data_IF_800372877685
#
_entry.id   IF_800372877685
#
_cell.length_a   1.000
_cell.length_b   1.000
_cell.length_c   1.000
_cell.angle_alpha   90.00
_cell.angle_beta   90.00
_cell.angle_gamma   90.00
#
_symmetry.space_group_name_H-M   'P 1'
#
loop_
_entity.id
_entity.type
_entity.pdbx_description
1 polymer ?
#
# COMPACT_ATOMS: atom_id res chain seq x y z
N UNK A 1 22.74 -0.17 -7.85
CA UNK A 1 21.74 -0.97 -6.50
C UNK A 1 21.04 -1.60 -8.24
N UNK A 2 20.93 -3.13 -7.02
CA UNK A 2 20.56 -4.31 -8.03
C UNK A 2 18.99 -4.15 -8.23
N UNK A 3 18.57 -4.59 -9.44
CA UNK A 3 16.87 -4.34 -9.61
C UNK A 3 16.49 -5.49 -8.66
N UNK A 4 15.15 -5.20 -8.36
CA UNK A 4 13.99 -5.99 -7.32
C UNK A 4 13.73 -6.62 -8.79
N UNK A 5 13.94 -8.09 -8.47
CA UNK A 5 13.44 -9.01 -9.49
C UNK A 5 12.91 -10.77 -8.21
N UNK A 6 11.20 -10.03 -8.13
CA UNK A 6 11.05 -11.53 -7.16
C UNK A 6 10.72 -12.58 -8.11
N UNK A 7 10.75 -13.16 -9.40
CA UNK A 7 11.11 -14.11 -9.86
C UNK A 7 12.26 -14.81 -9.86
N UNK A 8 13.49 -14.54 -10.14
CA UNK A 8 15.10 -14.45 -10.46
C UNK A 8 15.61 -14.93 -8.85
N UNK A 9 14.85 -15.09 -7.89
CA UNK A 9 15.44 -15.47 -6.12
C UNK A 9 14.87 -16.50 -5.77
N UNK A 10 15.55 -17.17 -4.81
CA UNK A 10 15.13 -18.70 -4.02
C UNK A 10 14.25 -18.10 -2.99
N UNK A 11 12.91 -18.33 -3.09
CA UNK A 11 11.94 -17.99 -1.89
C UNK A 11 11.26 -19.10 -1.73
N UNK A 12 10.25 -19.38 -0.69
CA UNK A 12 9.47 -20.26 -0.17
C UNK A 12 8.26 -19.10 0.03
N UNK A 13 8.82 -17.88 0.98
CA UNK A 13 7.56 -17.29 1.41
C UNK A 13 8.12 -15.48 0.74
N UNK A 14 7.86 -15.01 -0.07
CA UNK A 14 7.88 -13.32 -0.31
C UNK A 14 6.52 -12.44 0.33
N UNK A 15 7.02 -11.97 1.49
CA UNK A 15 6.79 -10.84 2.62
C UNK A 15 6.20 -9.30 1.91
N UNK A 16 5.90 -8.75 1.48
CA UNK A 16 5.20 -7.87 0.94
C UNK A 16 4.97 -6.63 1.61
N UNK A 17 5.51 -5.46 2.37
CA UNK A 17 4.99 -3.92 2.93
C UNK A 17 4.57 -3.20 2.10
N UNK A 18 3.51 -2.84 1.61
CA UNK A 18 2.82 -1.55 0.84
C UNK A 18 3.47 -0.37 0.99
N UNK A 19 4.03 -0.10 0.02
CA UNK A 19 4.73 1.18 -0.07
C UNK A 19 5.85 1.43 1.09
N UNK A 20 6.76 0.84 1.46
CA UNK A 20 7.53 0.48 2.30
C UNK A 20 8.97 0.78 1.87
N UNK A 21 9.06 2.19 2.39
CA UNK A 21 10.37 2.65 1.81
C UNK A 21 11.77 2.09 2.49
N UNK A 22 12.89 1.94 1.87
CA UNK A 22 14.30 1.75 2.32
C UNK A 22 14.89 2.10 3.66
N UNK A 23 14.60 3.21 3.56
CA UNK A 23 15.40 4.06 5.04
C UNK A 23 14.61 3.85 6.45
N UNK A 24 13.31 3.90 6.13
CA UNK A 24 11.96 3.54 7.34
C UNK A 24 12.91 2.12 7.75
N UNK A 25 12.66 1.22 6.82
CA UNK A 25 12.37 -0.12 6.87
C UNK A 25 14.15 -0.51 7.77
N UNK A 26 15.10 0.10 6.90
CA UNK A 26 16.26 -0.15 7.95
C UNK A 26 16.91 0.40 9.17
N UNK A 27 15.87 1.41 9.75
CA UNK A 27 16.03 1.88 10.84
C UNK A 27 15.57 1.46 11.94
N UNK A 28 14.66 0.10 11.66
CA UNK A 28 13.65 -0.33 12.51
C UNK A 28 13.52 -1.77 12.61
N UNK A 29 14.13 -2.63 11.46
CA UNK A 29 13.58 -4.22 10.98
C UNK A 29 14.33 -4.93 12.36
N UNK A 30 15.72 -4.55 12.79
CA UNK A 30 16.76 -4.92 13.65
C UNK A 30 16.10 -5.72 15.48
N UNK A 31 14.98 -4.79 15.50
CA UNK A 31 14.05 -5.00 16.76
C UNK A 31 13.08 -6.45 16.28
N UNK A 32 12.55 -6.85 14.91
CA UNK A 32 12.08 -7.43 15.32
C UNK A 32 12.06 -8.74 14.33
N UNK A 33 13.37 -8.29 13.38
CA UNK A 33 13.94 -9.52 11.85
C UNK A 33 15.27 -9.20 11.98
N UNK A 34 15.61 -11.06 11.78
CA UNK A 34 17.27 -10.77 11.33
C UNK A 34 17.67 -11.60 10.44
N UNK A 35 18.27 -11.07 9.56
CA UNK A 35 18.62 -11.39 8.29
C UNK A 35 19.74 -10.75 7.42
N UNK A 36 19.94 -11.11 5.74
CA UNK A 36 20.60 -10.11 5.04
C UNK A 36 19.70 -9.01 4.73
N UNK A 37 19.72 -7.62 4.75
CA UNK A 37 19.15 -6.74 4.72
C UNK A 37 19.97 -6.18 3.35
N UNK A 38 19.64 -5.85 2.16
CA UNK A 38 19.89 -5.33 0.86
C UNK A 38 18.87 -4.16 0.60
N UNK A 39 19.79 -3.01 -0.63
CA UNK A 39 19.02 -2.44 -0.62
C UNK A 39 18.54 -2.69 -2.41
N UNK A 40 17.04 -2.88 -2.79
CA UNK A 40 16.93 -3.10 -4.38
C UNK A 40 16.51 -1.47 -5.02
N UNK A 41 16.29 -1.93 -5.94
CA UNK A 41 15.44 -0.92 -6.99
C UNK A 41 14.56 -1.64 -7.92
N UNK A 42 13.32 -1.39 -6.90
CA UNK A 42 11.92 -1.44 -7.52
C UNK A 42 11.42 -1.02 -9.17
N UNK A 43 11.20 -1.68 -10.10
CA UNK A 43 10.36 -0.87 -11.28
C UNK A 43 9.64 -0.59 -11.40
N UNK A 44 8.67 -0.07 -9.97
CA UNK A 44 7.47 0.18 -10.03
C UNK A 44 7.13 1.42 -9.07
N UNK A 45 6.54 2.71 -9.19
CA UNK A 45 5.99 3.38 -8.25
C UNK A 45 4.84 3.11 -7.79
N UNK A 46 3.94 2.49 -7.54
CA UNK A 46 2.79 1.82 -7.10
C UNK A 46 2.59 0.45 -7.28
N UNK A 47 1.54 -0.36 -6.37
CA UNK A 47 1.46 -2.22 -6.68
C UNK A 47 0.81 -2.14 -7.80
N UNK A 48 -0.27 -1.45 -8.88
CA UNK A 48 -0.44 -1.76 -10.29
C UNK A 48 0.79 -1.76 -11.01
N UNK A 49 1.55 -1.03 -11.14
CA UNK A 49 2.58 -1.14 -12.00
C UNK A 49 4.30 -1.75 -11.61
N UNK A 50 3.90 -2.25 -10.23
CA UNK A 50 4.84 -3.33 -9.49
C UNK A 50 4.57 -4.77 -10.29
N UNK A 51 3.06 -5.26 -10.03
CA UNK A 51 1.92 -6.48 -10.96
C UNK A 51 2.60 -6.60 -12.01
N UNK A 52 2.41 -5.64 -12.91
CA UNK A 52 2.35 -5.42 -14.21
C UNK A 52 3.59 -6.11 -14.66
N UNK A 53 4.99 -5.47 -14.03
CA UNK A 53 6.00 -5.63 -14.42
C UNK A 53 7.05 -6.56 -14.12
N UNK A 54 6.46 -6.88 -13.20
CA UNK A 54 7.17 -7.97 -12.35
C UNK A 54 6.51 -9.97 -12.59
N UNK A 55 5.35 -9.74 -13.10
CA UNK A 55 4.47 -10.73 -12.87
C UNK A 55 3.73 -11.13 -14.80
N UNK A 56 4.04 -11.46 -15.41
CA UNK A 56 3.65 -11.37 -17.11
C UNK A 56 3.73 -13.02 -17.49
N UNK A 57 3.68 -14.33 -16.91
CA UNK A 57 2.91 -15.05 -17.19
C UNK A 57 2.42 -15.94 -16.09
N UNK A 58 1.78 -17.27 -16.23
CA UNK A 58 1.43 -18.11 -15.26
C UNK A 58 2.20 -18.79 -13.81
N UNK A 59 1.92 -18.37 -12.89
CA UNK A 59 3.24 -19.20 -11.58
C UNK A 59 2.46 -19.75 -10.99
N UNK A 60 3.06 -20.78 -10.36
CA UNK A 60 2.82 -22.05 -9.13
C UNK A 60 2.83 -20.98 -8.10
N UNK A 61 1.99 -20.15 -7.89
CA UNK A 61 2.22 -19.23 -6.77
C UNK A 61 0.75 -18.83 -5.57
N UNK A 62 0.47 -19.13 -4.73
CA UNK A 62 -0.45 -18.68 -3.66
C UNK A 62 -0.22 -17.32 -3.49
N UNK A 63 -1.19 -15.99 -3.60
CA UNK A 63 -0.99 -14.70 -3.20
C UNK A 63 -2.55 -14.58 -2.21
N UNK A 64 -1.66 -14.38 -0.71
CA UNK A 64 -2.81 -14.28 0.15
C UNK A 64 -2.35 -12.61 0.15
N UNK A 65 -3.54 -11.52 -0.07
CA UNK A 65 -3.71 -9.97 -0.04
C UNK A 65 -4.51 -9.72 0.31
N UNK A 66 -4.01 -8.46 1.21
CA UNK A 66 -4.79 -7.57 1.73
C UNK A 66 -5.04 -6.31 0.71
N UNK A 67 -4.13 -6.28 -0.10
CA UNK A 67 -4.30 -4.97 -1.48
C UNK A 67 -5.70 -5.90 -2.29
N UNK A 68 -6.39 -4.47 -2.61
CA UNK A 68 -7.45 -4.89 -3.41
C UNK A 68 -7.52 -5.27 -4.84
N UNK A 69 -6.27 -4.45 -5.54
CA UNK A 69 -5.27 -4.72 -6.83
C UNK A 69 -4.97 -6.42 -7.28
N UNK A 70 -4.79 -7.34 -6.42
CA UNK A 70 -5.05 -8.62 -6.43
C UNK A 70 -6.48 -9.56 -5.87
N UNK A 71 -6.91 -9.80 -6.76
CA UNK A 71 -8.25 -10.64 -6.87
C UNK A 71 -9.02 -11.43 -7.07
N UNK A 72 -9.48 -12.28 -6.42
CA UNK A 72 -9.21 -13.76 -7.21
C UNK A 72 -10.82 -13.37 -8.18
N UNK A 73 -11.63 -12.05 -8.34
CA UNK A 73 -12.70 -12.16 -8.99
C UNK A 73 -12.56 -11.79 -10.57
N UNK A 74 -11.22 -11.76 -10.76
CA UNK A 74 -11.05 -11.54 -12.38
C UNK A 74 -11.07 -10.32 -12.79
N UNK A 75 -11.07 -8.90 -12.12
CA UNK A 75 -10.73 -8.03 -12.20
C UNK A 75 -9.82 -7.02 -12.83
N UNK A 76 -9.44 -6.69 -13.52
CA UNK A 76 -8.47 -5.90 -14.05
C UNK A 76 -8.15 -4.71 -13.35
N UNK A 77 -7.06 -4.11 -13.60
CA UNK A 77 -6.37 -3.06 -12.58
C UNK A 77 -7.06 -1.82 -13.50
N UNK A 78 -7.00 -1.80 -14.16
CA UNK A 78 -8.24 -0.39 -15.03
C UNK A 78 -9.03 -0.26 -14.42
N UNK A 79 -10.06 -1.06 -14.16
CA UNK A 79 -11.31 -1.49 -13.17
C UNK A 79 -10.97 -0.79 -11.65
N UNK A 80 -10.39 -1.44 -11.05
CA UNK A 80 -10.12 -1.04 -10.16
C UNK A 80 -9.21 0.27 -9.24
N UNK A 81 -8.51 0.99 -10.42
CA UNK A 81 -8.55 2.16 -9.56
C UNK A 81 -8.16 2.72 -11.24
N UNK A 82 -8.92 4.27 -11.05
CA UNK A 82 -8.99 5.39 -12.44
C UNK A 82 -7.43 5.70 -13.24
N UNK A 83 -6.87 5.79 -12.31
CA UNK A 83 -5.36 6.06 -12.43
C UNK A 83 -4.22 4.67 -13.35
N UNK A 84 -5.16 3.58 -13.65
CA UNK A 84 -4.33 2.66 -14.29
C UNK A 84 -4.85 2.19 -15.43
N UNK A 85 -4.09 1.93 -16.16
CA UNK A 85 -4.81 1.60 -17.90
C UNK A 85 -4.10 0.35 -18.50
N UNK A 86 -3.65 -0.62 -16.86
CA UNK A 86 -3.39 -1.78 -17.33
C UNK A 86 -4.56 -2.96 -17.32
N UNK A 87 -4.86 -3.67 -18.27
CA UNK A 87 -5.79 -4.62 -18.18
C UNK A 87 -5.44 -6.32 -17.08
N UNK A 88 -4.35 -6.16 -17.21
CA UNK A 88 -3.79 -6.99 -15.82
C UNK A 88 -4.79 -7.82 -14.71
N UNK A 89 -4.55 -8.93 -14.84
CA UNK A 89 -5.62 -9.98 -13.87
C UNK A 89 -5.39 -11.22 -13.33
N UNK A 90 -5.08 -10.47 -12.16
CA UNK A 90 -4.62 -11.27 -11.08
C UNK A 90 -4.70 -13.20 -11.57
N UNK A 91 -5.99 -12.96 -11.88
CA UNK A 91 -6.12 -14.66 -11.87
C UNK A 91 -5.79 -15.77 -13.36
N UNK A 92 -4.68 -14.20 -14.00
CA UNK A 92 -4.29 -14.54 -15.37
C UNK A 92 -2.93 -15.13 -14.87
N UNK A 93 -2.58 -14.63 -13.93
CA UNK A 93 -0.81 -15.05 -13.39
C UNK A 93 -0.78 -15.87 -12.30
N UNK A 94 -1.89 -16.11 -11.47
CA UNK A 94 -1.46 -16.99 -10.16
C UNK A 94 -2.53 -17.82 -10.13
N UNK A 95 -2.12 -19.14 -9.34
CA UNK A 95 -2.71 -20.42 -8.98
C UNK A 95 -3.96 -20.03 -8.01
N UNK A 96 -3.50 -19.71 -7.07
CA UNK A 96 -4.54 -19.20 -6.21
C UNK A 96 -3.90 -17.69 -5.53
N UNK A 97 -5.85 -16.96 -5.29
CA UNK A 97 -5.62 -15.97 -4.84
C UNK A 97 -6.42 -15.69 -3.65
N UNK A 98 -5.57 -15.57 -2.53
CA UNK A 98 -6.72 -15.00 -1.06
C UNK A 98 -7.01 -13.53 -0.58
N UNK A 99 -8.49 -12.91 -1.27
CA UNK A 99 -8.84 -11.62 -1.09
C UNK A 99 -8.59 -11.45 0.96
N UNK A 100 -7.88 -11.40 1.58
CA UNK A 100 -7.96 -10.80 2.61
C UNK A 100 -8.49 -9.48 2.88
N UNK A 101 -8.75 -8.27 2.01
CA UNK A 101 -9.37 -7.23 1.64
C UNK A 101 -10.78 -7.30 1.93
N UNK A 102 -11.26 -8.48 1.02
CA UNK A 102 -13.19 -8.79 0.81
C UNK A 102 -13.37 -9.25 2.47
N UNK A 103 -12.69 -10.07 2.71
CA UNK A 103 -12.88 -10.90 4.28
C UNK A 103 -12.81 -9.90 5.80
N UNK A 104 -11.98 -9.59 5.53
CA UNK A 104 -11.44 -9.28 6.74
C UNK A 104 -11.10 -7.56 6.65
N UNK A 105 -11.81 -6.76 6.12
CA UNK A 105 -11.86 -5.18 6.56
C UNK A 105 -12.39 -4.90 7.39
N UNK A 106 -11.70 -4.06 7.78
CA UNK A 106 -12.05 -3.24 9.66
C UNK A 106 -12.38 -1.83 8.79
N UNK A 107 -13.83 -1.86 9.22
CA UNK A 107 -14.42 -0.84 8.92
C UNK A 107 -13.61 0.47 9.53
N UNK A 108 -13.68 0.32 11.08
CA UNK A 108 -13.39 1.81 11.91
C UNK A 108 -11.52 2.05 11.84
N UNK A 109 -10.79 1.12 11.19
CA UNK A 109 -9.20 1.25 10.75
C UNK A 109 -9.52 1.84 9.36
N UNK A 110 -10.57 1.43 8.51
CA UNK A 110 -10.43 1.87 7.23
C UNK A 110 -9.35 1.15 6.41
N UNK A 111 -9.32 -0.38 6.75
CA UNK A 111 -7.84 -0.93 6.64
C UNK A 111 -8.27 -2.52 6.55
N UNK A 112 -7.49 -3.29 6.57
CA UNK A 112 -7.29 -4.52 6.98
C UNK A 112 -5.84 -4.44 8.18
N UNK A 113 -6.55 -5.09 9.32
CA UNK A 113 -5.42 -5.33 10.08
C UNK A 113 -4.37 -6.20 9.95
N UNK A 114 -2.80 -5.85 9.96
CA UNK A 114 -1.76 -6.71 9.27
C UNK A 114 -1.92 -8.59 10.07
N UNK A 115 -2.52 -8.56 11.03
CA UNK A 115 -2.86 -10.23 11.99
C UNK A 115 -3.39 -10.84 10.77
N UNK A 116 -4.74 -10.37 9.87
CA UNK A 116 -5.92 -11.23 9.19
C UNK A 116 -4.82 -11.32 7.77
N UNK A 117 -3.54 -11.07 7.90
CA UNK A 117 -2.68 -11.80 6.47
C UNK A 117 -2.14 -12.86 7.22
N UNK A 118 -1.67 -13.10 8.52
CA UNK A 118 -0.94 -14.07 9.48
C UNK A 118 -2.47 -15.26 9.34
N UNK A 119 -3.35 -14.82 9.73
CA UNK A 119 -4.34 -15.61 10.28
C UNK A 119 -4.97 -16.48 8.86
N UNK A 120 -5.13 -15.85 7.72
CA UNK A 120 -5.13 -16.35 6.24
C UNK A 120 -4.27 -17.48 6.03
N UNK A 121 -2.87 -16.99 6.41
CA UNK A 121 -1.77 -17.90 5.93
C UNK A 121 -2.46 -19.32 7.07
N UNK A 122 -2.22 -19.07 8.23
CA UNK A 122 -2.61 -20.39 8.70
C UNK A 122 -4.39 -20.94 7.90
N UNK A 123 -4.93 -20.79 8.06
CA UNK A 123 -6.20 -20.99 7.76
C UNK A 123 -6.57 -21.87 6.46
N UNK A 124 -5.71 -21.40 5.30
CA UNK A 124 -5.94 -21.54 3.50
C UNK A 124 -5.17 -22.78 3.42
N UNK A 125 -6.08 -23.56 2.71
CA UNK A 125 -5.21 -24.58 2.46
C UNK A 125 -4.19 -24.18 0.84
N UNK A 126 -3.03 -24.24 1.30
CA UNK A 126 -2.19 -23.55 0.09
C UNK A 126 -2.16 -24.39 -0.89
N UNK A 127 -1.88 -24.21 -2.17
CA UNK A 127 -2.04 -25.05 -3.65
C UNK A 127 -0.93 -24.45 -4.69
N UNK A 128 0.06 -23.38 -4.02
CA UNK A 128 0.95 -23.14 -4.80
C UNK A 128 2.35 -23.56 -4.17
N UNK A 129 3.68 -23.67 -4.79
CA UNK A 129 5.14 -24.17 -3.89
C UNK A 129 4.92 -22.62 -3.26
N UNK A 130 4.92 -21.57 -4.39
CA UNK A 130 5.43 -20.37 -3.78
C UNK A 130 4.61 -19.25 -3.12
N UNK A 131 4.59 -18.43 -1.83
CA UNK A 131 3.60 -18.05 -1.04
C UNK A 131 3.88 -16.76 -1.09
N UNK A 132 3.13 -15.56 -1.69
CA UNK A 132 3.23 -13.87 -1.69
C UNK A 132 2.24 -13.48 -0.62
N UNK A 133 2.50 -13.02 0.70
CA UNK A 133 2.14 -12.10 1.42
C UNK A 133 1.49 -11.05 1.31
N UNK A 134 0.87 -10.09 1.09
CA UNK A 134 1.13 -8.47 0.61
C UNK A 134 -0.03 -8.08 1.97
N UNK A 135 1.00 -7.06 2.45
CA UNK A 135 -0.04 -6.34 3.65
C UNK A 135 0.09 -4.79 3.17
N UNK A 136 -1.04 -4.53 3.79
CA UNK A 136 -1.10 -2.88 3.56
C UNK A 136 -0.04 -2.10 4.12
N UNK A 137 0.29 -2.39 5.45
CA UNK A 137 0.88 -1.39 5.84
C UNK A 137 2.81 -1.49 5.98
N UNK A 138 3.50 -0.19 5.31
CA UNK A 138 3.12 1.13 6.25
C UNK A 138 2.00 1.82 5.54
N UNK A 139 1.52 1.85 4.18
CA UNK A 139 0.66 2.53 3.35
C UNK A 139 -0.44 2.84 4.11
N UNK A 140 -1.70 4.20 4.48
CA UNK A 140 -2.00 4.19 5.15
C UNK A 140 -3.83 3.24 5.05
N UNK A 141 -4.53 3.78 5.47
CA UNK A 141 -4.50 4.50 6.59
C UNK A 141 -3.75 3.63 7.59
N UNK A 142 -3.03 4.86 8.83
CA UNK A 142 -2.35 4.68 9.96
C UNK A 142 -3.55 3.72 10.93
N UNK A 143 -2.74 2.40 11.69
CA UNK A 143 -3.57 1.70 12.44
C UNK A 143 -3.72 2.59 14.03
N UNK A 144 -2.75 3.96 14.05
CA UNK A 144 -2.69 4.27 15.47
C UNK A 144 -4.00 5.77 14.74
N UNK A 145 -4.62 5.78 13.97
CA UNK A 145 -5.94 6.82 13.99
C UNK A 145 -7.23 6.09 13.61
N UNK A 146 -7.49 5.89 15.09
CA UNK A 146 -9.10 5.52 15.14
C UNK A 146 -9.99 6.18 14.01
N UNK A 147 -10.60 5.95 13.14
CA UNK A 147 -11.62 6.59 12.35
C UNK A 147 -12.61 7.22 13.00
N UNK A 148 -12.74 7.28 14.19
CA UNK A 148 -13.65 7.81 15.10
C UNK A 148 -13.78 9.35 14.62
N UNK A 149 -12.99 10.13 14.43
CA UNK A 149 -12.97 11.61 13.94
C UNK A 149 -13.71 11.80 12.73
N UNK A 150 -13.37 11.22 11.34
CA UNK A 150 -13.71 11.57 10.35
C UNK A 150 -15.14 11.21 10.07
N UNK A 151 -15.44 9.54 10.31
CA UNK A 151 -16.72 9.38 10.21
C UNK A 151 -18.03 9.63 10.50
N UNK A 152 -17.77 10.11 11.96
CA UNK A 152 -18.93 10.73 13.06
C UNK A 152 -19.25 12.21 12.16
N UNK A 153 -18.10 12.92 11.87
CA UNK A 153 -18.37 14.58 11.32
C UNK A 153 -18.44 14.17 9.38
N UNK A 154 -18.95 12.97 9.18
CA UNK A 154 -19.50 12.51 7.51
C UNK A 154 -20.68 12.35 7.90
N UNK A 155 -20.94 11.59 8.78
CA UNK A 155 -22.72 11.31 9.04
C UNK A 155 -23.68 12.20 9.48
N UNK A 156 -23.23 13.39 10.44
CA UNK A 156 -23.44 14.56 10.60
C UNK A 156 -23.98 15.79 9.68
N UNK A 157 -23.14 15.75 8.99
CA UNK A 157 -23.27 16.39 7.83
C UNK A 157 -24.01 15.99 7.02
N UNK A 158 -24.14 14.92 6.98
CA UNK A 158 -25.03 14.38 5.85
C UNK A 158 -26.97 14.57 6.39
N UNK A 159 -27.30 14.56 7.56
CA UNK A 159 -27.89 15.61 8.21
C UNK A 159 -28.56 16.32 7.97
N UNK A 160 -27.39 17.75 7.61
CA UNK A 160 -28.00 18.62 7.53
C UNK A 160 -28.31 18.93 5.90
N UNK A 161 -29.35 18.72 5.49
CA UNK A 161 -28.99 19.32 4.10
C UNK A 161 -29.81 20.11 3.74
N UNK A 162 -27.77 20.46 3.30
CA UNK A 162 -27.71 22.31 2.43
C UNK A 162 -27.62 21.99 1.24
N UNK A 163 -28.65 23.03 0.20
CA UNK A 163 -28.62 23.00 -1.20
C UNK A 163 -27.31 23.11 -2.07
N UNK A 164 -26.39 23.69 -1.65
CA UNK A 164 -25.27 24.71 -2.47
C UNK A 164 -24.44 23.55 -2.07
N UNK A 165 -24.69 22.50 -2.20
CA UNK A 165 -23.55 21.55 -2.29
C UNK A 165 -23.51 20.76 -3.93
N UNK A 166 -25.03 20.57 -4.34
CA UNK A 166 -24.93 20.02 -5.45
C UNK A 166 -24.18 20.70 -6.92
N UNK A 167 -24.02 22.12 -6.67
CA UNK A 167 -23.15 22.77 -8.27
C UNK A 167 -21.58 22.47 -7.74
N UNK A 168 -20.81 21.88 -6.62
CA UNK A 168 -19.81 22.03 -6.21
C UNK A 168 -19.54 20.27 -6.93
N UNK A 169 -20.87 19.52 -5.96
CA UNK A 169 -20.49 17.92 -6.96
C UNK A 169 -20.36 18.14 -7.89
N UNK A 170 -20.82 18.46 -8.91
CA UNK A 170 -21.24 18.50 -10.12
C UNK A 170 -19.76 18.72 -10.77
N UNK A 171 -18.89 19.81 -10.98
CA UNK A 171 -17.45 20.05 -10.89
C UNK A 171 -16.09 19.34 -10.56
N UNK A 172 -16.61 18.42 -9.52
CA UNK A 172 -15.54 17.95 -8.38
C UNK A 172 -14.50 16.50 -9.17
N UNK A 173 -14.97 15.58 -10.07
CA UNK A 173 -14.36 14.74 -10.47
C UNK A 173 -13.01 14.95 -11.88
N UNK A 174 -14.30 16.41 -12.91
CA UNK A 174 -13.14 16.70 -13.72
C UNK A 174 -11.92 17.51 -13.93
N UNK A 175 -12.53 18.32 -12.66
CA UNK A 175 -11.31 19.49 -12.17
C UNK A 175 -10.09 18.62 -11.55
N UNK A 176 -10.45 17.99 -10.83
CA UNK A 176 -9.09 17.07 -10.09
C UNK A 176 -8.01 16.40 -11.63
N UNK A 177 -8.75 15.73 -12.39
CA UNK A 177 -7.71 15.28 -13.71
C UNK A 177 -7.19 16.26 -14.34
N UNK A 178 -7.80 17.68 -14.57
CA UNK A 178 -7.28 18.51 -15.43
C UNK A 178 -6.20 19.17 -15.07
N UNK A 179 -6.01 19.60 -13.68
CA UNK A 179 -5.22 20.58 -13.14
C UNK A 179 -3.64 20.10 -12.27
N UNK A 180 -4.35 18.73 -12.21
CA UNK A 180 -3.20 18.10 -11.00
C UNK A 180 -3.17 18.11 -9.82
N UNK A 181 -2.40 17.62 -8.97
CA UNK A 181 -2.57 16.87 -7.52
C UNK A 181 -2.71 18.25 -6.66
N UNK A 182 -1.09 18.89 -6.54
CA UNK A 182 -0.93 20.38 -6.04
C UNK A 182 -1.43 21.72 -6.52
N UNK A 183 -2.41 21.28 -7.80
CA UNK A 183 -2.71 22.46 -7.93
C UNK A 183 -4.52 21.98 -7.70
N UNK A 184 -5.10 21.00 -7.23
CA UNK A 184 -6.01 20.63 -6.85
C UNK A 184 -5.88 21.56 -4.90
N UNK A 185 -4.88 20.84 -4.55
CA UNK A 185 -4.40 21.20 -3.30
C UNK A 185 -4.54 22.91 -2.91
N UNK A 186 -3.97 23.38 -4.01
CA UNK A 186 -4.02 24.72 -3.76
C UNK A 186 -5.16 25.60 -4.26
N UNK A 187 -5.86 24.93 -4.85
CA UNK A 187 -7.31 25.56 -5.17
C UNK A 187 -8.02 25.35 -3.66
N UNK A 188 -7.66 23.86 -2.88
CA UNK A 188 -8.81 23.70 -1.70
C UNK A 188 -7.92 24.89 -0.96
N UNK A 189 -6.68 25.21 -0.49
CA UNK A 189 -6.25 26.11 0.24
C UNK A 189 -6.76 27.72 0.27
N UNK A 190 -7.05 28.19 -1.13
CA UNK A 190 -7.57 29.42 -1.79
C UNK A 190 -8.82 29.30 -1.02
N UNK A 191 -9.95 28.20 -1.13
CA UNK A 191 -11.28 28.55 -0.92
C UNK A 191 -11.32 27.91 0.23
N UNK A 192 -10.38 27.82 1.19
CA UNK A 192 -10.32 27.67 2.90
C UNK A 192 -11.24 26.65 3.44
N UNK A 193 -10.87 25.45 2.44
CA UNK A 193 -11.65 23.96 2.41
C UNK A 193 -10.81 23.21 3.34
N UNK A 194 -11.03 22.56 4.07
CA UNK A 194 -10.48 21.65 5.56
C UNK A 194 -9.72 20.12 4.41
N UNK A 195 -8.65 20.28 4.89
CA UNK A 195 -7.80 18.79 3.92
C UNK A 195 -8.50 17.74 4.26
N UNK A 196 -8.08 17.17 3.17
CA UNK A 196 -8.83 15.69 2.94
C UNK A 196 -8.15 14.85 3.54
N UNK A 197 -6.67 15.09 3.59
CA UNK A 197 -5.69 13.54 4.17
C UNK A 197 -5.14 14.35 4.70
N UNK A 198 -4.38 13.56 5.30
CA UNK A 198 -2.33 13.87 6.44
C UNK A 198 -1.64 14.30 5.51
N UNK A 199 -1.76 13.90 4.29
CA UNK A 199 -0.64 14.37 3.19
C UNK A 199 -0.81 15.81 2.80
N UNK A 200 -1.99 16.22 2.62
CA UNK A 200 -2.69 17.47 2.11
C UNK A 200 -2.42 18.33 4.23
N UNK A 201 -2.43 17.98 4.77
CA UNK A 201 -1.97 18.34 6.32
C UNK A 201 -0.60 19.02 6.31
N UNK A 202 -0.06 17.82 5.79
CA UNK A 202 1.47 17.85 5.72
C UNK A 202 2.44 19.19 4.76
N UNK A 203 1.46 18.62 3.44
CA UNK A 203 1.89 20.40 2.68
C UNK A 203 1.59 21.42 2.76
N UNK A 204 0.28 21.50 3.48
CA UNK A 204 -0.22 22.99 3.95
C UNK A 204 0.94 23.30 4.91
N UNK A 205 1.43 22.60 6.04
CA UNK A 205 2.13 23.10 6.73
C UNK A 205 3.47 23.05 6.41
N UNK A 206 3.97 22.48 5.14
CA UNK A 206 5.22 22.35 4.75
C UNK A 206 5.96 21.61 5.49
N UNK A 207 5.66 20.69 6.10
CA UNK A 207 6.28 19.85 7.08
C UNK A 207 5.63 18.54 7.22
N UNK A 208 6.47 17.91 7.14
CA UNK A 208 6.05 15.86 6.79
C UNK A 208 6.29 15.48 8.27
N UNK A 209 6.84 15.65 9.24
CA UNK A 209 7.12 14.84 10.36
C UNK A 209 6.07 14.07 10.80
N UNK A 210 4.55 14.76 10.98
CA UNK A 210 3.75 14.25 11.76
C UNK A 210 3.41 12.74 10.85
N UNK A 211 3.11 13.22 9.68
CA UNK A 211 2.72 12.07 8.81
C UNK A 211 3.99 10.87 8.28
N UNK A 212 5.32 11.20 8.95
CA UNK A 212 6.30 10.28 8.68
C UNK A 212 6.06 9.55 10.13
N UNK A 213 6.08 9.89 11.00
CA UNK A 213 5.97 9.57 12.43
C UNK A 213 4.83 8.36 11.90
N UNK A 214 3.49 8.73 12.03
CA UNK A 214 2.61 8.02 11.62
C UNK A 214 2.71 6.53 10.57
N UNK A 215 3.29 6.99 9.83
CA UNK A 215 4.03 6.27 9.15
C UNK A 215 5.18 5.11 9.77
N UNK A 216 5.79 5.60 10.18
CA UNK A 216 6.78 4.82 11.11
C UNK A 216 6.61 3.84 11.94
N UNK A 217 5.58 4.16 13.13
CA UNK A 217 4.45 3.99 13.57
C UNK A 217 3.33 2.64 13.08
N UNK A 218 2.90 2.94 11.95
CA UNK A 218 2.28 1.97 11.02
C UNK A 218 3.06 0.44 10.50
N UNK A 219 4.57 1.02 10.08
CA UNK A 219 5.43 0.20 10.17
C UNK A 219 5.80 -0.52 10.79
N UNK A 220 6.48 -0.38 12.37
CA UNK A 220 6.90 -0.85 13.38
C UNK A 220 5.70 -1.98 13.78
N UNK A 221 4.26 -1.62 13.75
CA UNK A 221 3.52 -2.56 13.87
C UNK A 221 3.09 -4.01 12.88
N UNK A 222 3.45 -3.80 11.83
CA UNK A 222 3.50 -4.71 11.13
C UNK A 222 4.62 -5.26 10.71
N UNK A 223 5.78 -4.33 11.44
CA UNK A 223 7.22 -5.74 11.34
C UNK A 223 6.98 -6.44 12.32
N UNK A 224 6.49 -6.33 13.88
CA UNK A 224 5.96 -7.27 14.91
C UNK A 224 4.48 -7.91 14.39
N UNK A 225 4.03 -7.44 13.70
CA UNK A 225 3.05 -8.68 13.18
C UNK A 225 3.83 -9.94 12.58
N UNK A 226 4.76 -9.24 11.40
CA UNK A 226 5.75 -10.06 10.60
C UNK A 226 6.60 -11.05 11.41
N UNK A 227 7.00 -10.52 12.29
CA UNK A 227 8.17 -11.57 13.14
C UNK A 227 7.54 -12.74 13.45
N UNK A 228 6.08 -12.39 14.23
CA UNK A 228 5.44 -13.54 14.98
C UNK A 228 4.87 -14.70 13.82
N UNK A 229 4.98 -14.35 12.59
CA UNK A 229 4.41 -15.00 11.34
C UNK A 229 5.79 -15.97 10.68
N UNK A 230 6.81 -15.06 10.89
CA UNK A 230 8.71 -15.34 10.45
C UNK A 230 9.08 -16.56 11.42
N UNK A 231 8.64 -16.68 12.72
CA UNK A 231 9.28 -17.81 13.75
C UNK A 231 7.90 -18.60 13.92
N UNK A 232 6.86 -18.98 13.30
CA UNK A 232 5.96 -19.74 12.68
C UNK A 232 5.82 -20.53 11.60
N UNK A 233 6.83 -20.12 10.60
CA UNK A 233 6.41 -20.92 9.38
C UNK A 233 8.39 -21.21 8.95
N UNK A 234 7.63 -22.21 8.29
CA UNK A 234 9.21 -22.58 7.49
C UNK A 234 9.60 -22.43 5.81
N UNK A 235 11.05 -22.36 5.54
CA UNK A 235 11.08 -21.78 4.58
C UNK A 235 11.71 -20.75 4.06
N UNK A 236 12.39 -20.18 2.80
CA UNK A 236 13.43 -19.70 2.67
C UNK A 236 12.43 -18.31 2.75
N UNK A 237 12.63 -17.18 3.10
CA UNK A 237 11.91 -15.93 3.34
C UNK A 237 12.64 -14.49 3.14
N UNK A 238 11.50 -13.90 2.22
CA UNK A 238 11.89 -12.60 2.37
C UNK A 238 10.95 -11.46 2.11
N UNK A 239 12.12 -10.38 2.88
CA UNK A 239 10.80 -9.28 3.12
C UNK A 239 10.89 -8.29 2.33
N UNK A 240 10.01 -7.03 1.63
CA UNK A 240 10.21 -6.31 1.14
C UNK A 240 8.88 -5.43 0.67
N UNK A 241 8.90 -4.51 -0.09
CA UNK A 241 8.18 -4.04 -0.66
C UNK A 241 7.80 -4.01 -1.80
N UNK A 242 6.99 -3.83 -2.40
CA UNK A 242 6.48 -3.13 -3.88
C UNK A 242 6.74 -1.79 -4.50
N UNK A 243 6.80 -0.99 -3.67
CA UNK A 243 7.34 0.37 -4.16
C UNK A 243 7.34 1.26 -2.76
N UNK A 244 8.01 2.72 -2.78
CA UNK A 244 8.54 2.99 -1.72
C UNK A 244 7.00 4.32 -1.36
N UNK A 245 7.03 5.25 -0.60
CA UNK A 245 6.29 6.37 -0.39
C UNK A 245 6.70 7.39 -0.05
N UNK A 246 6.73 8.86 -0.97
CA UNK A 246 7.00 10.14 -0.98
C UNK A 246 6.07 10.90 -0.41
N UNK A 247 6.80 11.61 0.74
CA UNK A 247 6.36 12.92 1.73
C UNK A 247 6.31 14.08 1.75
N UNK A 248 6.95 14.53 0.34
CA UNK A 248 7.05 16.04 -0.48
C UNK A 248 8.38 16.26 -1.30
N UNK A 249 9.23 15.24 -1.00
CA UNK A 249 10.59 14.87 -2.18
C UNK A 249 10.20 15.47 -3.39
N UNK A 250 11.07 16.21 -3.63
CA UNK A 250 10.70 16.91 -5.24
C UNK A 250 9.27 17.63 -5.63
N UNK A 251 8.50 17.83 -4.31
CA UNK A 251 7.02 18.56 -4.71
C UNK A 251 6.52 17.36 -4.81
N UNK A 252 7.06 15.86 -4.79
CA UNK A 252 5.67 14.56 -5.01
C UNK A 252 5.45 14.17 -3.36
N UNK A 253 4.21 13.98 -3.90
CA UNK A 253 3.46 13.43 -2.48
C UNK A 253 2.75 11.89 -2.84
N UNK A 254 2.27 10.65 -1.62
CA UNK A 254 2.18 9.54 -2.40
C UNK A 254 2.75 9.06 -3.27
N UNK A 255 2.50 7.96 -4.12
CA UNK A 255 3.13 7.35 -4.78
C UNK A 255 2.10 7.25 -6.19
N UNK A 256 2.54 8.57 -6.92
CA UNK A 256 1.72 8.51 -8.17
C UNK A 256 2.46 7.72 -9.18
N UNK A 257 1.74 7.22 -10.52
CA UNK A 257 1.65 6.31 -11.25
C UNK A 257 2.80 6.72 -12.17
N UNK A 258 3.96 6.31 -12.33
CA UNK A 258 5.16 6.29 -13.31
C UNK A 258 5.81 7.07 -13.00
N UNK A 259 6.36 7.75 -11.91
CA UNK A 259 6.78 8.53 -10.90
C UNK A 259 8.13 7.91 -10.28
N UNK A 260 9.52 7.68 -10.99
CA UNK A 260 10.52 6.68 -10.34
C UNK A 260 11.53 7.44 -9.82
N UNK A 261 11.05 8.27 -8.33
CA UNK A 261 12.31 9.21 -7.59
C UNK A 261 12.84 7.77 -6.73
N UNK A 262 14.01 7.90 -6.16
CA UNK A 262 14.52 6.72 -5.03
C UNK A 262 13.30 6.67 -3.93
N UNK A 263 12.96 7.35 -3.00
CA UNK A 263 11.98 7.23 -2.06
C UNK A 263 10.38 6.55 -2.74
N UNK A 264 10.07 6.44 -4.05
CA UNK A 264 9.00 5.56 -4.70
C UNK A 264 9.82 4.27 -4.63
N UNK A 265 10.89 4.23 -5.02
CA UNK A 265 11.84 2.81 -5.88
C UNK A 265 13.10 2.28 -5.37
N UNK A 266 13.01 2.68 -4.19
CA UNK A 266 14.50 1.99 -3.44
C UNK A 266 13.61 1.56 -2.29
N UNK A 267 13.64 0.26 -2.20
CA UNK A 267 12.84 -0.77 -1.30
C UNK A 267 14.06 -1.54 -0.72
N UNK A 268 13.67 -1.86 0.64
CA UNK A 268 13.89 -3.36 1.49
C UNK A 268 14.24 -4.33 0.63
N UNK A 269 14.85 -5.09 0.99
CA UNK A 269 14.91 -6.60 0.48
C UNK A 269 16.09 -7.47 1.61
N UNK A 270 15.32 -7.88 2.70
CA UNK A 270 15.32 -8.89 3.92
C UNK A 270 15.52 -9.79 3.02
N UNK A 271 16.84 -10.89 3.08
CA UNK A 271 16.42 -11.92 3.43
C UNK A 271 16.36 -12.97 4.79
N UNK A 272 15.52 -13.44 5.15
CA UNK A 272 16.03 -14.32 6.50
C UNK A 272 15.58 -15.85 6.02
N UNK A 273 15.08 -15.86 7.09
CA UNK A 273 15.18 -17.76 7.57
C UNK A 273 15.03 -18.68 6.74
#
# INVERSE_FOLDING_TARGET
MKEQDPLNEEWDNLIILDACRYDFFKRNYQDYLSGELEKRKSKASNTGEWLTKNFKEKYDITYISANPYVNNFGIPLNKCHPKFEYEWKATDHFKQIINVWATSWDRDLGTVHPREVNMQFFRTKIQGNKKILHYLQPHMPHLSETSVGSWANTINRVKKGDKLESFQNWLRPRLRKRIGKLNYWKIRKLLNLEPRNPFEVAWRKKDPTEIKEKYEDNLIKVLDTVSNLIEEINGKTIVTADHGEAFGEKGIWEHPPKTHIPELTTVPWLKTK
#
